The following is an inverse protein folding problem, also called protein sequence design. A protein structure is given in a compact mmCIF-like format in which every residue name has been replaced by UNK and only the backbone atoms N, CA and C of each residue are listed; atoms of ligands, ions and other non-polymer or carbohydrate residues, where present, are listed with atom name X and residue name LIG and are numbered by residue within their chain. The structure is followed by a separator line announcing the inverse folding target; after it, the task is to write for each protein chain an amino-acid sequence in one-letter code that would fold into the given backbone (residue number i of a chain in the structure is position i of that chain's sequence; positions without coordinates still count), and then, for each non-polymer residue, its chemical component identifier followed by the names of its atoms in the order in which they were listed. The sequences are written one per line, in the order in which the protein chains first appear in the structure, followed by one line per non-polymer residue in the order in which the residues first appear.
data_IF_470775408921
#
_entry.id   IF_470775408921
#
_cell.length_a   1.000
_cell.length_b   1.000
_cell.length_c   1.000
_cell.angle_alpha   90.00
_cell.angle_beta   90.00
_cell.angle_gamma   90.00
#
_symmetry.space_group_name_H-M   'P 1'
#
loop_
_entity.id
_entity.type
_entity.pdbx_description
1 polymer ?
#
# COMPACT_ATOMS: atom_id res chain seq x y z
N UNK A 1 35.46 22.78 -10.37
CA UNK A 1 34.25 22.33 -8.86
C UNK A 1 35.03 22.67 -7.59
N UNK A 2 34.69 23.73 -6.70
CA UNK A 2 35.18 23.98 -5.86
C UNK A 2 35.09 22.82 -4.77
N UNK A 3 33.84 22.49 -4.62
CA UNK A 3 33.34 22.09 -3.21
C UNK A 3 32.21 21.36 -3.89
N UNK A 4 31.61 20.62 -2.87
CA UNK A 4 30.08 19.79 -3.27
C UNK A 4 29.16 20.37 -1.77
N UNK A 5 27.85 20.44 -1.97
CA UNK A 5 27.06 20.93 -0.84
C UNK A 5 26.04 20.31 -0.65
N UNK A 6 25.43 19.34 0.55
CA UNK A 6 24.13 18.66 0.53
C UNK A 6 23.53 19.61 1.72
N UNK A 7 21.70 19.71 1.44
CA UNK A 7 21.24 20.68 2.15
C UNK A 7 20.45 19.73 2.77
N UNK A 8 20.11 20.04 4.19
CA UNK A 8 18.94 18.93 4.85
C UNK A 8 18.15 20.24 5.47
N UNK A 9 17.21 20.17 4.96
CA UNK A 9 15.77 21.18 5.09
C UNK A 9 14.82 20.33 6.39
N UNK A 10 14.93 20.78 7.69
CA UNK A 10 14.67 20.63 8.66
C UNK A 10 12.97 20.69 8.79
N UNK A 11 12.37 21.26 8.20
CA UNK A 11 11.01 21.78 8.64
C UNK A 11 10.07 20.71 9.23
N UNK A 12 10.43 19.41 8.84
CA UNK A 12 9.78 18.11 9.21
C UNK A 12 10.90 17.41 10.34
N UNK A 13 11.85 17.75 10.38
CA UNK A 13 12.63 17.00 11.56
C UNK A 13 12.66 17.84 12.60
N UNK A 14 12.14 16.87 13.37
CA UNK A 14 11.95 17.63 15.02
C UNK A 14 12.46 16.70 16.06
N UNK A 15 13.05 15.58 15.54
CA UNK A 15 14.45 15.59 16.82
C UNK A 15 15.88 14.92 16.25
N UNK A 16 16.04 14.45 16.99
CA UNK A 16 17.96 14.42 16.83
C UNK A 16 18.38 12.60 15.84
N UNK A 17 17.14 11.92 16.73
CA UNK A 17 16.44 10.75 15.96
C UNK A 17 16.51 10.42 14.71
N UNK A 18 15.28 11.53 14.01
CA UNK A 18 15.01 11.90 12.94
C UNK A 18 16.11 12.19 11.99
N UNK A 19 16.88 13.77 12.70
CA UNK A 19 17.80 14.36 12.03
C UNK A 19 19.21 13.13 11.53
N UNK A 20 19.36 12.47 12.35
CA UNK A 20 20.16 10.99 12.50
C UNK A 20 19.87 10.09 11.32
N UNK A 21 18.47 9.72 11.01
CA UNK A 21 17.74 9.21 10.32
C UNK A 21 18.20 9.37 8.91
N UNK A 22 18.27 11.04 8.60
CA UNK A 22 17.72 11.21 7.13
C UNK A 22 19.29 11.30 6.55
N UNK A 23 20.35 11.92 7.48
CA UNK A 23 21.47 12.28 7.04
C UNK A 23 22.71 10.96 7.07
N UNK A 24 22.36 9.97 7.77
CA UNK A 24 23.13 8.46 8.03
C UNK A 24 22.28 7.49 7.25
N UNK A 25 23.04 6.84 6.25
CA UNK A 25 23.92 6.72 5.99
C UNK A 25 24.29 7.69 4.69
N UNK A 26 23.05 8.48 4.18
CA UNK A 26 23.22 9.50 3.01
C UNK A 26 24.39 10.03 2.94
N UNK A 27 24.81 10.49 4.26
CA UNK A 27 26.35 11.22 4.13
C UNK A 27 27.33 11.07 3.70
N UNK A 28 27.56 9.61 3.95
CA UNK A 28 28.53 8.81 3.68
C UNK A 28 28.53 8.44 2.00
N UNK A 29 27.60 8.14 1.75
CA UNK A 29 27.64 8.38 -0.14
C UNK A 29 28.25 9.33 -0.67
N UNK A 30 27.44 10.79 0.37
CA UNK A 30 27.95 11.88 -0.19
C UNK A 30 29.28 11.85 -0.32
N UNK A 31 29.66 11.32 0.72
CA UNK A 31 31.14 11.41 0.90
C UNK A 31 32.27 10.81 -0.32
N UNK A 32 31.50 9.58 -0.76
CA UNK A 32 32.55 8.51 -1.88
C UNK A 32 31.91 9.28 -2.87
N UNK A 33 30.81 10.09 -3.39
CA UNK A 33 30.81 11.08 -4.52
C UNK A 33 32.12 11.83 -4.55
N UNK A 34 32.30 12.51 -3.52
CA UNK A 34 33.33 13.81 -3.49
C UNK A 34 35.11 13.53 -3.45
N UNK A 35 35.45 11.90 -2.81
CA UNK A 35 36.26 11.73 -2.69
C UNK A 35 36.74 10.56 -3.36
N UNK A 36 35.96 9.96 -4.63
CA UNK A 36 36.24 8.89 -5.58
C UNK A 36 35.94 9.53 -6.55
N UNK A 37 37.40 9.08 -7.10
CA UNK A 37 37.58 9.61 -8.99
C UNK A 37 36.20 8.93 -9.69
N UNK A 38 35.48 9.35 -10.70
CA UNK A 38 34.51 9.06 -11.55
C UNK A 38 34.56 7.69 -12.42
N UNK A 39 35.96 7.49 -12.63
CA UNK A 39 36.09 6.45 -13.19
C UNK A 39 36.37 4.83 -12.31
N UNK A 40 36.82 5.43 -11.20
CA UNK A 40 36.85 4.44 -9.59
C UNK A 40 35.88 4.05 -9.07
N UNK A 41 34.23 4.56 -9.54
CA UNK A 41 33.35 4.54 -8.68
C UNK A 41 32.55 3.18 -8.69
N UNK A 42 32.47 2.38 -7.90
CA UNK A 42 31.79 0.85 -7.48
C UNK A 42 30.47 1.01 -6.76
N UNK A 43 29.63 0.39 -7.49
CA UNK A 43 28.24 0.35 -6.37
C UNK A 43 28.68 -0.88 -5.40
N UNK A 44 29.22 -2.09 -5.37
CA UNK A 44 29.22 -3.02 -4.84
C UNK A 44 30.52 -2.61 -3.37
N UNK A 45 31.11 -2.27 -4.28
CA UNK A 45 32.27 -1.49 -2.75
C UNK A 45 31.71 -0.87 -1.78
N UNK A 46 31.04 0.55 -2.61
CA UNK A 46 30.15 1.78 -1.61
C UNK A 46 29.30 0.59 -1.00
N UNK A 47 28.30 -0.29 -1.48
CA UNK A 47 27.59 -1.22 -0.19
C UNK A 47 28.20 -1.83 0.31
N UNK A 48 29.30 -2.32 0.45
CA UNK A 48 30.24 -3.05 1.27
C UNK A 48 30.52 -1.86 2.89
N UNK A 49 31.37 -0.90 1.71
CA UNK A 49 31.38 0.28 2.65
C UNK A 49 30.29 0.38 3.73
N UNK A 50 29.39 1.14 3.13
CA UNK A 50 28.35 1.58 3.75
C UNK A 50 27.52 0.50 4.76
N UNK A 51 27.77 -0.59 4.30
CA UNK A 51 27.32 -1.71 5.91
C UNK A 51 28.22 -2.10 6.83
N UNK A 52 29.49 -1.36 6.68
CA UNK A 52 30.70 -1.64 7.99
C UNK A 52 30.27 0.29 8.76
N UNK A 53 30.29 0.85 7.52
CA UNK A 53 29.53 2.31 8.18
C UNK A 53 28.31 2.20 8.95
N UNK A 54 27.30 1.23 8.20
CA UNK A 54 26.19 1.10 9.82
C UNK A 54 26.51 0.25 10.86
N UNK A 55 27.19 -0.77 10.86
CA UNK A 55 27.63 -1.24 12.18
C UNK A 55 28.91 -0.46 13.49
N UNK A 56 29.41 0.35 13.01
CA UNK A 56 30.06 1.78 13.17
C UNK A 56 28.98 2.17 14.12
N UNK A 57 27.45 2.53 13.29
CA UNK A 57 26.74 3.78 13.43
C UNK A 57 25.78 3.50 14.50
N UNK A 58 25.43 1.42 14.60
CA UNK A 58 24.96 1.03 15.53
C UNK A 58 25.68 0.61 16.93
N UNK A 59 26.97 0.50 16.96
CA UNK A 59 27.70 0.75 18.02
C UNK A 59 27.70 1.95 18.64
N UNK A 60 27.86 3.21 17.89
CA UNK A 60 27.88 4.52 18.47
C UNK A 60 26.61 4.93 18.85
N UNK A 61 25.01 4.15 18.99
CA UNK A 61 23.62 4.21 19.04
C UNK A 61 23.28 5.17 17.95
N UNK A 62 23.68 5.64 16.93
CA UNK A 62 22.89 6.60 16.16
C UNK A 62 21.83 5.64 15.57
N UNK A 63 20.75 6.38 15.42
CA UNK A 63 19.75 6.14 14.51
C UNK A 63 19.93 6.35 12.97
N UNK A 64 20.23 5.57 12.25
CA UNK A 64 20.52 5.59 10.62
C UNK A 64 19.14 4.91 9.98
N UNK A 65 19.20 5.69 8.53
CA UNK A 65 18.50 4.92 7.98
C UNK A 65 18.84 3.11 7.28
N UNK A 66 18.10 2.46 7.92
CA UNK A 66 18.24 1.00 7.02
C UNK A 66 17.54 0.21 6.02
N UNK A 67 17.16 1.46 4.90
CA UNK A 67 16.17 1.10 3.92
C UNK A 67 17.35 0.58 2.70
N UNK A 68 18.79 0.70 2.57
CA UNK A 68 19.48 0.15 1.92
C UNK A 68 19.44 -1.28 1.80
N UNK A 69 18.96 -2.00 2.99
CA UNK A 69 19.75 -3.35 4.03
C UNK A 69 18.36 -4.20 3.94
N UNK A 70 16.93 -3.35 3.36
CA UNK A 70 15.52 -3.85 4.01
C UNK A 70 15.03 -4.84 3.04
N UNK A 71 14.76 -5.86 2.88
CA UNK A 71 14.00 -6.80 1.97
C UNK A 71 13.09 -5.72 1.82
N UNK A 72 12.78 -6.08 0.42
CA UNK A 72 11.97 -5.30 -0.58
C UNK A 72 10.98 -6.22 -0.99
N UNK A 73 9.73 -6.08 -1.54
CA UNK A 73 8.51 -6.98 -2.02
C UNK A 73 8.29 -6.03 -3.11
N UNK A 74 8.00 -7.13 -4.32
CA UNK A 74 7.23 -6.55 -5.45
C UNK A 74 5.49 -7.47 -5.26
N UNK A 75 4.40 -7.18 -5.53
CA UNK A 75 3.21 -8.00 -4.91
C UNK A 75 2.49 -7.97 -6.51
N UNK A 76 1.89 -8.89 -6.96
CA UNK A 76 1.12 -9.04 -7.81
C UNK A 76 0.12 -9.81 -8.19
N UNK A 77 -0.77 -9.91 -8.91
CA UNK A 77 -2.31 -10.55 -8.76
C UNK A 77 -2.02 -11.97 -10.21
N UNK A 78 -2.01 -12.50 -9.98
CA UNK A 78 -1.99 -14.22 -11.43
C UNK A 78 -3.25 -14.11 -11.44
N UNK A 79 -4.29 -13.55 -12.68
CA UNK A 79 -5.35 -13.75 -12.35
C UNK A 79 -6.15 -14.60 -13.29
N UNK A 80 -4.58 -15.81 -14.26
CA UNK A 80 -4.87 -16.95 -14.30
C UNK A 80 -5.33 -18.07 -13.50
N UNK A 81 -4.52 -17.74 -12.76
CA UNK A 81 -4.64 -18.93 -11.50
C UNK A 81 -4.96 -18.28 -10.41
N UNK A 82 -5.83 -17.42 -10.16
CA UNK A 82 -6.37 -16.74 -8.98
C UNK A 82 -6.06 -16.49 -7.82
N UNK A 83 -4.27 -15.87 -8.05
CA UNK A 83 -3.61 -16.19 -6.67
C UNK A 83 -2.93 -14.77 -6.79
N UNK A 84 -2.01 -14.53 -5.44
CA UNK A 84 -0.71 -13.23 -5.26
C UNK A 84 -0.16 -13.82 -5.30
N UNK A 85 1.13 -13.33 -6.11
CA UNK A 85 2.75 -13.70 -6.07
C UNK A 85 3.52 -12.90 -5.47
N UNK A 86 4.29 -12.69 -4.66
CA UNK A 86 4.97 -12.24 -3.84
C UNK A 86 6.55 -12.09 -4.39
N UNK A 87 7.63 -10.99 -4.72
CA UNK A 87 8.76 -11.45 -5.11
C UNK A 87 9.45 -10.80 -4.07
N UNK A 88 10.55 -11.09 -3.47
CA UNK A 88 11.27 -10.37 -2.85
C UNK A 88 12.96 -10.35 -3.47
N UNK A 89 13.73 -9.28 -2.81
CA UNK A 89 14.58 -8.68 -3.29
C UNK A 89 15.20 -7.85 -2.05
N UNK A 90 16.85 -7.86 -2.12
CA UNK A 90 17.35 -6.66 -1.21
C UNK A 90 18.57 -6.54 -1.93
N UNK A 91 19.50 -5.70 -1.45
CA UNK A 91 20.89 -5.62 -1.96
C UNK A 91 21.70 -6.17 -1.33
N UNK A 92 22.88 -7.09 -2.07
CA UNK A 92 23.65 -7.64 -1.78
C UNK A 92 22.84 -9.30 -1.57
N UNK A 93 23.67 -10.40 -0.75
CA UNK A 93 22.98 -11.73 -0.53
C UNK A 93 22.76 -11.74 0.47
N UNK A 94 22.22 -10.87 1.30
CA UNK A 94 22.05 -11.60 2.69
C UNK A 94 20.32 -12.57 2.11
N UNK A 95 20.20 -13.33 3.60
CA UNK A 95 19.06 -14.02 3.57
C UNK A 95 18.03 -13.86 3.56
N UNK A 96 16.83 -13.84 2.76
CA UNK A 96 15.28 -13.19 2.91
C UNK A 96 14.52 -14.21 4.09
N UNK A 97 14.00 -14.34 5.21
CA UNK A 97 12.86 -15.24 5.78
C UNK A 97 11.70 -14.38 5.84
N UNK A 98 10.45 -14.94 5.69
CA UNK A 98 8.86 -14.51 5.47
C UNK A 98 7.89 -15.37 6.36
N UNK A 99 7.07 -14.66 6.75
CA UNK A 99 5.99 -15.55 7.26
C UNK A 99 4.77 -15.32 6.79
N UNK A 100 3.62 -16.00 6.67
CA UNK A 100 2.13 -15.66 6.09
C UNK A 100 1.44 -15.30 7.04
N UNK A 101 1.77 -15.86 8.65
CA UNK A 101 0.80 -15.35 9.41
C UNK A 101 0.65 -13.78 10.09
N UNK A 102 1.68 -12.94 9.57
CA UNK A 102 1.23 -11.99 10.20
C UNK A 102 2.60 -12.10 11.42
N UNK A 103 3.17 -12.95 11.83
CA UNK A 103 4.02 -13.09 12.92
C UNK A 103 5.33 -13.09 12.47
N UNK A 104 6.20 -11.77 13.31
CA UNK A 104 7.72 -11.64 12.68
C UNK A 104 8.75 -12.54 12.30
N UNK A 105 9.36 -12.12 11.03
CA UNK A 105 10.14 -13.48 10.85
C UNK A 105 11.21 -12.87 12.02
N UNK A 106 12.16 -14.38 11.76
CA UNK A 106 13.94 -14.75 11.95
C UNK A 106 14.41 -15.17 11.24
N UNK A 107 15.44 -15.97 11.38
CA UNK A 107 15.76 -16.91 11.04
C UNK A 107 15.48 -18.31 11.22
N UNK A 108 14.26 -18.74 11.79
CA UNK A 108 14.07 -20.16 12.37
C UNK A 108 12.87 -19.96 11.20
N UNK A 109 12.32 -18.90 10.60
CA UNK A 109 10.97 -18.66 9.55
C UNK A 109 11.60 -19.53 8.54
N UNK A 110 10.47 -19.60 7.24
CA UNK A 110 10.66 -20.03 5.95
C UNK A 110 11.62 -18.95 5.04
N UNK A 111 12.94 -19.86 4.91
CA UNK A 111 13.43 -19.10 3.82
C UNK A 111 13.29 -19.11 2.42
N UNK A 112 13.24 -17.31 2.04
CA UNK A 112 13.05 -16.84 0.66
C UNK A 112 14.13 -17.76 -0.64
N UNK A 113 13.54 -18.72 -1.32
CA UNK A 113 13.96 -19.17 -2.02
C UNK A 113 13.99 -18.53 -3.80
N UNK A 114 12.52 -17.60 -3.71
CA UNK A 114 11.78 -17.88 -4.81
C UNK A 114 10.82 -17.16 -5.28
N UNK A 115 9.33 -16.70 -5.90
CA UNK A 115 8.30 -16.27 -5.96
C UNK A 115 7.70 -17.41 -4.65
N UNK A 116 6.99 -16.28 -3.80
CA UNK A 116 6.02 -17.10 -3.39
C UNK A 116 4.69 -16.89 -3.41
N UNK A 117 3.68 -17.85 -3.60
CA UNK A 117 2.11 -18.12 -4.14
C UNK A 117 1.70 -17.87 -2.76
N UNK A 118 0.79 -17.17 -3.12
CA UNK A 118 -0.02 -16.87 -1.60
C UNK A 118 -1.90 -17.13 -2.24
N UNK A 119 -2.26 -18.17 -1.87
CA UNK A 119 -4.08 -17.91 -2.71
C UNK A 119 -5.27 -18.28 -1.33
N UNK A 120 -4.89 -17.44 -0.10
CA UNK A 120 -5.69 -17.53 0.82
C UNK A 120 -5.25 -16.22 1.58
N UNK A 121 -6.00 -15.79 1.99
CA UNK A 121 -5.88 -14.40 2.95
C UNK A 121 -4.86 -14.27 4.07
N UNK A 122 -4.04 -13.64 4.06
CA UNK A 122 -2.56 -13.45 4.78
C UNK A 122 -1.66 -12.28 4.94
N UNK A 123 -1.32 -12.16 6.18
CA UNK A 123 -0.47 -10.40 6.39
C UNK A 123 0.84 -11.40 6.19
N UNK A 124 1.72 -11.53 5.10
CA UNK A 124 2.71 -11.85 4.63
C UNK A 124 3.48 -10.43 4.90
N UNK A 125 4.89 -10.99 5.73
CA UNK A 125 5.80 -9.96 6.65
C UNK A 125 6.98 -10.75 5.77
N UNK A 126 8.42 -9.99 5.37
CA UNK A 126 9.67 -10.40 5.28
C UNK A 126 10.69 -9.74 5.63
N UNK A 127 12.11 -10.18 5.99
CA UNK A 127 12.66 -9.44 6.61
C UNK A 127 14.37 -9.97 5.89
N UNK A 128 15.51 -9.17 5.65
CA UNK A 128 16.72 -9.62 5.40
C UNK A 128 17.70 -9.60 6.81
N UNK A 129 18.39 -10.50 6.81
CA UNK A 129 19.14 -10.94 8.49
C UNK A 129 20.75 -10.90 7.71
N UNK A 130 21.30 -10.38 7.72
CA UNK A 130 22.87 -9.68 7.88
C UNK A 130 23.72 -10.42 8.75
N UNK A 131 24.65 -10.70 8.83
CA UNK A 131 25.25 -11.08 9.96
C UNK A 131 24.81 -10.85 11.53
N UNK A 132 23.58 -11.55 11.93
CA UNK A 132 22.60 -11.49 12.84
C UNK A 132 21.82 -10.21 13.15
N UNK A 133 22.04 -9.54 12.22
CA UNK A 133 21.16 -8.19 12.30
C UNK A 133 19.82 -8.14 11.46
N UNK A 134 18.83 -8.18 11.43
CA UNK A 134 17.35 -8.17 10.95
C UNK A 134 17.08 -6.60 10.29
N UNK A 135 16.96 -6.70 9.06
CA UNK A 135 16.42 -5.29 8.54
C UNK A 135 14.78 -5.43 9.10
N UNK A 136 14.03 -4.07 8.93
CA UNK A 136 13.03 -3.62 9.19
C UNK A 136 12.31 -4.36 8.31
N UNK A 137 10.88 -4.98 8.61
CA UNK A 137 10.11 -6.26 7.56
C UNK A 137 9.50 -5.04 6.81
N UNK A 138 9.43 -5.78 5.52
CA UNK A 138 8.42 -5.90 4.73
C UNK A 138 7.25 -6.64 4.91
N UNK A 139 6.14 -5.85 4.95
CA UNK A 139 4.59 -6.10 5.35
C UNK A 139 3.29 -5.80 4.23
N UNK A 140 2.99 -6.71 4.06
CA UNK A 140 1.48 -6.80 2.84
C UNK A 140 0.87 -7.59 3.49
N UNK A 141 -0.77 -7.11 3.07
CA UNK A 141 -1.68 -7.66 3.55
C UNK A 141 -2.53 -8.13 2.01
N UNK A 142 -2.66 -9.60 2.08
CA UNK A 142 -3.77 -9.83 0.87
C UNK A 142 -4.92 -10.54 1.63
N UNK A 143 -6.14 -10.06 0.55
CA UNK A 143 -7.31 -10.53 1.52
C UNK A 143 -8.52 -11.08 0.18
N UNK A 144 -8.21 -12.33 0.22
CA UNK A 144 -9.16 -13.14 -0.61
C UNK A 144 -10.34 -12.98 -0.07
N UNK A 145 -11.60 -12.59 -1.15
CA UNK A 145 -12.71 -12.53 -1.16
C UNK A 145 -13.94 -13.18 -1.89
N UNK A 146 -14.72 -13.25 -1.67
CA UNK A 146 -16.03 -13.66 -3.21
C UNK A 146 -15.73 -13.27 -4.70
N UNK A 147 -15.46 -11.57 -4.91
CA UNK A 147 -15.40 -10.95 -5.60
C UNK A 147 -13.85 -11.24 -6.23
N UNK A 148 -12.51 -12.04 -5.63
CA UNK A 148 -11.64 -11.65 -5.88
C UNK A 148 -11.48 -12.72 -7.60
N UNK A 149 -11.07 -11.73 -8.46
CA UNK A 149 -10.59 -12.03 -10.34
C UNK A 149 -11.89 -12.15 -10.83
N UNK A 150 -13.31 -11.52 -10.23
CA UNK A 150 -14.24 -11.46 -10.64
C UNK A 150 -14.01 -10.32 -12.01
N UNK A 151 -14.73 -10.47 -13.08
CA UNK A 151 -15.08 -9.06 -14.22
C UNK A 151 -15.47 -8.30 -13.81
N UNK A 152 -15.05 -7.15 -13.98
CA UNK A 152 -15.64 -5.68 -13.52
C UNK A 152 -15.48 -5.03 -14.42
N UNK A 153 -16.24 -3.95 -14.29
CA UNK A 153 -16.49 -3.00 -15.44
C UNK A 153 -17.23 -1.60 -14.49
N UNK A 154 -16.56 -0.04 -14.74
CA UNK A 154 -17.00 0.69 -14.79
C UNK A 154 -17.48 1.74 -16.02
N UNK A 155 -18.08 2.53 -16.02
CA UNK A 155 -18.46 3.92 -16.73
C UNK A 155 -17.06 4.92 -16.84
N UNK A 156 -16.38 5.12 -15.92
CA UNK A 156 -14.79 5.89 -16.45
C UNK A 156 -13.96 5.25 -17.15
N UNK A 157 -13.76 5.22 -18.14
CA UNK A 157 -12.20 4.51 -18.77
C UNK A 157 -11.16 4.64 -18.26
N UNK A 158 -11.07 5.75 -17.65
CA UNK A 158 -9.70 5.84 -17.17
C UNK A 158 -9.46 5.12 -15.82
N UNK A 159 -10.50 4.63 -14.86
CA UNK A 159 -10.27 3.89 -14.00
C UNK A 159 -9.84 2.53 -14.37
N UNK A 160 -8.98 1.63 -13.60
CA UNK A 160 -8.89 0.20 -13.88
C UNK A 160 -9.16 -0.23 -12.44
N UNK A 161 -10.52 -0.92 -13.14
CA UNK A 161 -11.49 -1.33 -12.00
C UNK A 161 -11.17 -2.86 -11.71
N UNK A 162 -9.99 -3.48 -12.35
CA UNK A 162 -9.80 -4.91 -11.89
C UNK A 162 -9.10 -5.23 -10.62
N UNK A 163 -8.19 -3.69 -10.23
CA UNK A 163 -7.11 -3.89 -9.02
C UNK A 163 -8.62 -3.89 -7.96
N UNK A 164 -9.56 -3.07 -8.19
CA UNK A 164 -10.48 -3.44 -7.01
C UNK A 164 -11.22 -4.78 -6.45
N UNK A 165 -10.67 -5.63 -7.36
CA UNK A 165 -10.90 -7.08 -6.91
C UNK A 165 -9.92 -7.90 -7.09
N UNK A 166 -8.83 -7.61 -6.92
CA UNK A 166 -7.29 -8.47 -7.04
C UNK A 166 -6.62 -8.83 -5.89
N UNK A 167 -7.29 -8.44 -4.58
CA UNK A 167 -7.29 -9.34 -3.41
C UNK A 167 -5.87 -8.81 -2.77
N UNK A 168 -5.42 -7.67 -3.57
CA UNK A 168 -3.94 -7.00 -2.88
C UNK A 168 -4.49 -5.65 -2.10
N UNK A 169 -4.00 -5.26 -0.80
CA UNK A 169 -4.18 -4.57 0.14
C UNK A 169 -3.21 -3.30 -0.32
N UNK A 170 -3.52 -1.92 -0.56
CA UNK A 170 -3.11 -0.88 -1.04
C UNK A 170 -2.40 -0.45 0.51
N UNK A 171 -0.69 -0.25 0.30
CA UNK A 171 -0.17 0.14 1.71
C UNK A 171 -0.41 1.38 1.92
N UNK A 172 0.27 2.56 2.88
CA UNK A 172 -0.16 3.39 3.48
C UNK A 172 0.86 4.10 2.90
N UNK A 173 1.33 3.61 1.41
CA UNK A 173 2.11 4.86 0.56
C UNK A 173 1.67 5.51 -0.37
N UNK A 174 1.47 6.51 -0.82
CA UNK A 174 0.99 7.58 -1.71
C UNK A 174 1.33 6.94 -3.07
N UNK A 175 2.31 6.65 -3.47
CA UNK A 175 2.52 6.51 -4.99
C UNK A 175 2.79 4.69 -5.43
N UNK A 176 1.15 4.36 -5.14
CA UNK A 176 1.46 3.03 -5.47
C UNK A 176 0.03 2.52 -6.34
N UNK A 177 0.41 1.42 -7.38
CA UNK A 177 -0.63 0.97 -8.38
C UNK A 177 -2.10 0.59 -7.61
N UNK A 178 -1.78 -0.23 -6.32
CA UNK A 178 -2.73 -0.75 -5.61
C UNK A 178 -4.06 0.33 -5.22
N UNK A 179 -4.11 1.78 -6.41
CA UNK A 179 -4.86 2.53 -5.35
C UNK A 179 -5.68 3.12 -6.34
N UNK A 180 -7.09 3.16 -6.55
CA UNK A 180 -7.96 4.45 -7.49
C UNK A 180 -7.72 5.29 -7.09
N UNK A 181 -7.88 5.98 -7.78
CA UNK A 181 -7.90 7.89 -6.92
C UNK A 181 -8.62 8.24 -7.85
N UNK A 182 -10.26 8.74 -7.59
CA UNK A 182 -11.02 9.88 -7.95
C UNK A 182 -10.57 10.97 -7.52
N UNK A 183 -11.57 12.20 -8.03
CA UNK A 183 -11.51 13.36 -7.54
C UNK A 183 -12.73 14.04 -7.61
N UNK A 184 -13.14 14.42 -6.84
CA UNK A 184 -15.09 14.74 -6.89
C UNK A 184 -15.89 13.91 -8.12
N UNK A 185 -15.55 12.86 -8.30
CA UNK A 185 -16.59 11.78 -8.68
C UNK A 185 -16.67 10.95 -8.10
N UNK A 186 -17.91 10.58 -8.20
CA UNK A 186 -18.35 9.37 -7.66
C UNK A 186 -17.91 8.24 -8.35
N UNK A 187 -17.95 6.31 -7.84
CA UNK A 187 -17.56 5.65 -8.63
C UNK A 187 -18.58 4.62 -8.32
N UNK A 188 -19.19 4.10 -9.62
CA UNK A 188 -20.01 2.56 -9.90
C UNK A 188 -19.23 1.62 -10.76
N UNK A 189 -19.49 0.86 -10.10
CA UNK A 189 -18.34 -0.37 -10.27
C UNK A 189 -19.71 -1.59 -9.87
N UNK A 190 -19.16 -2.21 -11.33
CA UNK A 190 -20.22 -3.34 -11.84
C UNK A 190 -19.57 -4.78 -11.78
N UNK A 191 -19.48 -5.79 -10.33
CA UNK A 191 -19.02 -6.81 -10.44
C UNK A 191 -19.96 -8.25 -11.06
N UNK A 192 -19.04 -8.95 -11.64
CA UNK A 192 -20.13 -10.07 -12.46
C UNK A 192 -19.62 -11.07 -11.25
N UNK A 193 -20.77 -11.49 -10.03
CA UNK A 193 -20.54 -12.52 -9.51
C UNK A 193 -20.45 -13.86 -9.83
N UNK A 194 -20.84 -14.23 -11.49
CA UNK A 194 -21.02 -15.44 -11.96
C UNK A 194 -22.16 -16.31 -11.25
N UNK A 195 -23.09 -15.96 -10.31
CA UNK A 195 -24.22 -16.47 -9.63
C UNK A 195 -23.58 -17.91 -8.77
N UNK A 196 -22.66 -16.59 -7.79
CA UNK A 196 -21.70 -17.72 -7.06
C UNK A 196 -22.14 -17.99 -5.61
N UNK A 197 -21.68 -18.27 -4.91
CA UNK A 197 -22.14 -18.55 -3.66
C UNK A 197 -22.71 -16.97 -2.68
N UNK A 198 -23.88 -17.56 -2.18
CA UNK A 198 -24.80 -16.36 -1.29
C UNK A 198 -23.66 -15.23 -0.54
N UNK A 199 -24.13 -13.71 -1.03
CA UNK A 199 -22.78 -12.95 -0.68
C UNK A 199 -24.10 -11.71 0.62
N UNK A 200 -23.81 -11.03 1.66
CA UNK A 200 -24.16 -10.52 2.53
C UNK A 200 -23.76 -9.15 3.06
N UNK A 201 -22.37 -8.79 2.56
CA UNK A 201 -21.42 -7.60 2.64
C UNK A 201 -20.71 -7.19 1.91
N UNK A 202 -20.79 -5.81 1.62
CA UNK A 202 -19.48 -5.24 1.26
C UNK A 202 -18.77 -4.18 1.75
N UNK A 203 -17.14 -4.41 2.00
CA UNK A 203 -16.45 -3.58 2.42
C UNK A 203 -15.70 -2.76 1.52
N UNK A 204 -15.23 -1.53 1.73
CA UNK A 204 -14.65 -1.22 0.73
C UNK A 204 -13.52 -0.86 1.28
N UNK A 205 -11.95 -0.64 0.77
CA UNK A 205 -10.79 -0.30 1.65
C UNK A 205 -10.48 1.49 0.82
N UNK A 206 -10.21 1.70 1.97
CA UNK A 206 -9.77 3.06 1.76
C UNK A 206 -8.45 3.95 1.91
N UNK A 207 -7.94 4.60 1.81
CA UNK A 207 -6.67 5.91 2.45
C UNK A 207 -7.71 6.62 2.86
N UNK A 208 -7.51 7.47 3.86
CA UNK A 208 -7.35 8.79 4.26
C UNK A 208 -6.32 9.25 5.22
N UNK A 209 -5.98 10.88 4.11
CA UNK A 209 -4.75 11.36 4.54
C UNK A 209 -5.17 12.97 3.97
N UNK A 210 -5.73 13.91 4.32
CA UNK A 210 -6.61 14.74 4.74
C UNK A 210 -5.44 16.11 4.38
N UNK A 211 -4.48 15.63 4.47
CA UNK A 211 -3.40 16.68 4.05
C UNK A 211 -2.79 17.14 2.55
N UNK A 212 -3.80 15.64 1.87
CA UNK A 212 -3.45 15.49 0.61
C UNK A 212 -4.41 15.80 0.51
N UNK A 213 -5.41 15.94 0.74
CA UNK A 213 -7.21 16.39 0.16
C UNK A 213 -7.57 15.06 -0.02
N UNK A 214 -7.05 13.84 0.35
CA UNK A 214 -7.74 12.41 0.32
C UNK A 214 -8.85 12.40 1.61
N UNK A 215 -10.00 12.30 1.27
CA UNK A 215 -11.19 11.65 2.28
C UNK A 215 -12.18 10.61 2.49
N UNK A 216 -12.67 10.21 3.52
CA UNK A 216 -13.24 9.18 3.51
C UNK A 216 -14.29 9.12 2.62
N UNK A 217 -15.20 7.97 2.17
CA UNK A 217 -16.70 7.63 1.25
C UNK A 217 -17.48 8.67 1.95
N UNK A 218 -18.54 9.29 1.07
CA UNK A 218 -19.65 10.05 1.79
C UNK A 218 -20.72 9.36 1.74
N UNK A 219 -20.93 8.17 0.83
CA UNK A 219 -21.86 6.66 0.52
C UNK A 219 -21.68 6.09 -0.05
N UNK A 220 -21.92 4.52 0.40
CA UNK A 220 -21.61 3.73 -0.40
C UNK A 220 -22.94 2.85 -0.05
N UNK A 221 -23.58 2.82 -1.52
CA UNK A 221 -24.52 2.44 -2.00
C UNK A 221 -24.72 1.02 -2.78
N UNK A 222 -25.37 -0.21 -2.55
CA UNK A 222 -25.31 -1.37 -2.94
C UNK A 222 -26.72 -2.10 -4.13
N UNK A 223 -26.49 -2.28 -5.35
CA UNK A 223 -27.72 -2.95 -5.92
C UNK A 223 -27.19 -4.16 -6.42
N UNK A 224 -28.10 -4.80 -6.11
CA UNK A 224 -28.48 -5.97 -7.23
C UNK A 224 -28.93 -6.35 -8.45
N UNK A 225 -28.39 -7.91 -9.49
CA UNK A 225 -29.42 -7.61 -10.65
C UNK A 225 -28.83 -9.06 -11.05
N UNK A 226 -30.00 -9.37 -12.17
CA UNK A 226 -29.36 -10.64 -12.67
C UNK A 226 -29.25 -10.30 -14.14
N UNK A 227 -29.43 -9.37 -14.51
CA UNK A 227 -29.25 -9.10 -16.48
C UNK A 227 -28.39 -7.78 -16.46
N UNK A 228 -27.37 -7.38 -15.56
CA UNK A 228 -26.66 -6.04 -15.36
C UNK A 228 -27.50 -4.93 -16.21
N UNK A 229 -28.48 -4.62 -16.24
CA UNK A 229 -29.16 -3.81 -16.83
C UNK A 229 -30.57 -2.70 -15.55
N UNK A 230 -30.54 -3.98 -14.90
CA UNK A 230 -31.89 -3.28 -13.94
C UNK A 230 -31.67 -3.43 -12.85
N UNK A 231 -31.42 -2.81 -12.23
CA UNK A 231 -30.54 -2.63 -10.42
C UNK A 231 -31.33 -2.41 -9.27
N UNK A 232 -31.75 -3.02 -8.73
CA UNK A 232 -32.51 -3.07 -7.39
C UNK A 232 -31.44 -2.25 -6.03
N UNK A 233 -31.22 -1.48 -5.24
CA UNK A 233 -30.79 -0.70 -4.32
C UNK A 233 -31.47 -2.29 -3.20
N UNK A 234 -30.10 -2.87 -2.63
CA UNK A 234 -30.88 -3.81 -1.33
C UNK A 234 -29.95 -2.82 -0.10
N UNK A 235 -28.80 -1.77 -0.12
CA UNK A 235 -28.13 -1.41 0.84
C UNK A 235 -27.62 0.29 0.46
N UNK A 236 -28.09 1.03 1.22
CA UNK A 236 -26.81 2.04 1.40
C UNK A 236 -26.91 2.78 2.90
N UNK A 237 -25.89 3.35 2.38
CA UNK A 237 -25.74 3.85 3.90
C UNK A 237 -24.71 4.93 3.52
N UNK A 238 -24.65 6.56 4.35
CA UNK A 238 -24.29 7.41 3.94
C UNK A 238 -22.64 7.67 5.32
N UNK A 239 -21.88 8.51 5.19
CA UNK A 239 -20.69 7.99 6.14
C UNK A 239 -20.71 9.77 6.37
N UNK A 240 -20.27 10.68 7.07
CA UNK A 240 -20.10 11.93 7.15
C UNK A 240 -18.42 12.08 6.91
N UNK A 241 -18.10 13.88 6.66
CA UNK A 241 -17.03 13.78 6.21
C UNK A 241 -16.24 13.92 7.19
N UNK A 242 -15.02 13.36 7.58
CA UNK A 242 -14.05 13.40 8.86
C UNK A 242 -13.58 14.37 9.28
N UNK A 243 -13.31 14.77 10.17
CA UNK A 243 -13.28 16.34 10.74
C UNK A 243 -11.67 16.08 11.12
N UNK A 244 -10.78 17.22 11.35
CA UNK A 244 -9.60 17.79 10.82
C UNK A 244 -8.66 16.92 11.99
N UNK A 245 -9.42 16.41 12.84
CA UNK A 245 -8.82 15.60 14.29
C UNK A 245 -8.70 14.11 14.35
N UNK A 246 -10.07 13.90 13.17
CA UNK A 246 -9.68 12.15 13.01
C UNK A 246 -8.24 11.72 12.83
N UNK A 247 -8.04 10.97 13.12
CA UNK A 247 -6.89 9.73 12.82
C UNK A 247 -7.04 9.78 11.00
N UNK A 248 -5.68 9.99 10.24
CA UNK A 248 -5.44 9.41 8.82
C UNK A 248 -4.95 8.35 9.08
N UNK A 249 -4.90 7.41 7.84
CA UNK A 249 -4.49 5.99 7.82
C UNK A 249 -5.48 5.33 6.42
N UNK A 250 -5.37 3.88 6.57
CA UNK A 250 -6.15 2.99 5.57
C UNK A 250 -7.49 3.01 6.64
N UNK A 251 -8.29 2.93 6.46
CA UNK A 251 -9.77 2.52 6.69
C UNK A 251 -10.73 2.10 5.95
N UNK A 252 -12.09 1.20 6.59
CA UNK A 252 -12.54 -0.37 6.01
C UNK A 252 -13.74 0.39 6.22
N UNK A 253 -14.69 0.28 5.48
CA UNK A 253 -16.24 0.80 4.91
C UNK A 253 -17.64 -0.16 4.89
N UNK A 254 -17.68 -0.71 5.89
CA UNK A 254 -18.69 -2.44 5.48
C UNK A 254 -20.03 -1.75 5.01
N UNK A 255 -20.66 -2.18 4.72
CA UNK A 255 -22.77 -2.24 4.43
C UNK A 255 -23.03 -2.95 4.39
N UNK A 256 -23.70 -3.89 5.18
CA UNK A 256 -24.77 -5.08 5.60
C UNK A 256 -25.88 -5.15 4.49
N UNK A 257 -26.61 -5.99 4.08
CA UNK A 257 -27.59 -6.28 3.30
C UNK A 257 -28.13 -7.91 3.12
N UNK A 258 -29.20 -8.14 3.24
CA UNK A 258 -30.12 -9.78 3.06
C UNK A 258 -28.98 -10.33 2.27
N UNK A 259 -28.47 -11.36 2.85
CA UNK A 259 -28.07 -12.48 1.68
C UNK A 259 -28.97 -12.99 0.79
N UNK A 260 -27.97 -12.63 -0.51
CA UNK A 260 -28.35 -12.50 -1.90
C UNK A 260 -27.49 -13.33 -2.53
N UNK A 261 -27.86 -14.28 -3.87
CA UNK A 261 -27.13 -15.21 -5.29
C UNK A 261 -27.30 -14.25 -6.32
N UNK A 262 -27.68 -12.78 -6.42
CA UNK A 262 -27.62 -12.29 -7.59
C UNK A 262 -26.34 -12.17 -8.42
N UNK A 263 -26.45 -12.47 -9.48
CA UNK A 263 -25.61 -12.49 -10.74
C UNK A 263 -24.34 -11.23 -10.66
N UNK A 264 -25.06 -10.14 -10.79
CA UNK A 264 -24.54 -8.76 -10.70
C UNK A 264 -24.84 -8.15 -9.41
N UNK A 265 -23.33 -7.29 -9.10
CA UNK A 265 -23.67 -6.54 -7.92
C UNK A 265 -22.81 -5.36 -7.96
N UNK A 266 -23.70 -4.20 -7.87
CA UNK A 266 -22.70 -2.39 -7.94
C UNK A 266 -22.86 -2.12 -6.73
N UNK A 267 -21.77 -1.86 -6.53
CA UNK A 267 -21.15 -0.95 -5.73
C UNK A 267 -20.86 0.61 -6.07
N UNK A 268 -21.62 1.40 -5.42
CA UNK A 268 -21.34 2.75 -5.56
C UNK A 268 -21.12 3.76 -4.87
N UNK A 269 -19.34 4.08 -4.99
CA UNK A 269 -19.05 4.73 -3.72
C UNK A 269 -19.00 6.33 -3.92
N UNK A 270 -19.46 7.08 -2.93
CA UNK A 270 -19.95 8.31 -2.96
C UNK A 270 -17.95 9.08 -2.82
N UNK A 271 -17.75 10.29 -3.83
CA UNK A 271 -16.67 10.94 -3.17
C UNK A 271 -17.01 12.49 -2.97
N UNK A 272 -16.26 13.04 -2.45
CA UNK A 272 -16.84 14.94 -1.14
C UNK A 272 -15.73 15.33 -2.72
N UNK A 273 -16.75 16.53 -3.06
CA UNK A 273 -16.83 17.02 -3.70
C UNK A 273 -15.68 17.89 -3.77
N UNK A 274 -16.19 18.96 -2.50
CA UNK A 274 -14.92 20.12 -2.40
C UNK A 274 -14.30 19.90 -1.33
N UNK A 275 -12.69 20.10 -0.87
CA UNK A 275 -12.28 20.15 0.44
C UNK A 275 -12.79 20.85 1.77
N UNK A 276 -13.40 20.72 2.58
CA UNK A 276 -13.97 21.09 3.70
C UNK A 276 -13.23 22.98 4.41
N UNK A 277 -14.26 23.25 4.53
CA UNK A 277 -13.46 24.70 5.53
C UNK A 277 -12.66 24.79 6.23
N UNK A 278 -12.46 23.93 7.17
CA UNK A 278 -11.51 24.08 7.93
C UNK A 278 -10.05 23.68 7.29
N UNK A 279 -10.23 22.83 5.95
CA UNK A 279 -8.47 22.65 5.63
C UNK A 279 -8.00 23.59 4.76
N UNK A 280 -6.61 24.05 4.58
CA UNK A 280 -5.72 25.16 3.95
C UNK A 280 -5.43 24.99 2.77
N UNK A 281 -6.88 24.28 1.89
CA UNK A 281 -6.83 23.80 0.16
C UNK A 281 -8.38 24.36 -0.13
N UNK A 282 -8.67 24.71 0.55
CA UNK A 282 -10.43 25.22 1.07
C UNK A 282 -10.70 25.26 -0.36
N UNK A 283 -12.21 24.60 -1.14
CA UNK A 283 -12.46 25.20 -2.54
C UNK A 283 -11.59 24.41 -3.46
N UNK A 284 -10.45 23.34 -3.23
CA UNK A 284 -10.34 22.58 -3.90
C UNK A 284 -10.89 21.45 -4.37
N UNK A 285 -11.21 20.56 -5.11
CA UNK A 285 -11.67 19.44 -5.25
C UNK A 285 -10.72 18.31 -4.66
N UNK A 286 -11.98 17.69 -3.25
CA UNK A 286 -11.35 16.35 -2.87
C UNK A 286 -10.97 15.42 -3.93
N UNK A 287 -10.25 14.49 -2.92
CA UNK A 287 -9.75 13.20 -3.77
C UNK A 287 -10.41 11.86 -2.82
N UNK A 288 -11.08 10.79 -3.36
CA UNK A 288 -10.97 9.85 -2.74
C UNK A 288 -10.35 8.49 -3.14
N UNK A 289 -9.73 7.87 -2.63
CA UNK A 289 -8.87 6.58 -3.03
C UNK A 289 -9.32 5.25 -1.85
N UNK A 290 -10.02 4.40 -3.65
CA UNK A 290 -9.87 3.02 -3.11
C UNK A 290 -8.90 1.81 -3.86
N UNK A 291 -8.55 0.64 -2.79
CA UNK A 291 -8.02 -0.13 -2.71
C UNK A 291 -8.53 -1.76 -3.16
N UNK A 292 -9.62 -1.86 -2.88
CA UNK A 292 -10.50 -3.42 -2.61
C UNK A 292 -12.01 -2.84 -2.78
N UNK A 293 -12.70 -3.55 -3.39
CA UNK A 293 -14.18 -3.68 -2.82
C UNK A 293 -14.21 -5.13 -2.66
N UNK A 294 -13.88 -5.78 -1.27
CA UNK A 294 -14.38 -7.03 -0.88
C UNK A 294 -15.59 -7.69 -0.46
N UNK A 295 -16.11 -8.52 -0.40
CA UNK A 295 -17.68 -9.32 -0.96
C UNK A 295 -17.13 -10.72 0.00
N UNK A 296 -18.44 -10.20 1.15
CA UNK A 296 -18.53 -11.52 2.09
C UNK A 296 -19.96 -12.13 2.05
#
# INVERSE_FOLDING_TARGET
IIGVQANLWTEYVSTNEHLEYMLLPRLAALSEVQWCNADRKDWNRFFDSADEFCRIYETMGYNYATNLFNANGKVAYDAERNRAVVTLYTQGDAPIYYTLDGSEPDVNSAKYTGPVEITNSCVFKALAVRDDFPSRPFSYKVDFHKATGRKVSTADPNVNADILVDALRGPEIRKRHEWVTLKATPLDVIIDMEGSDPYSSVCVGTMVLKVREIFNPTYISVSISDDARSFTEVAHKEYPVEGQFEPNGLKEYEVTFPETSARYLKVSVGCLNDVPQWHHYYGRNASLRLDEIMVN
#
